data_IF_179276590556
#
_entry.id   IF_179276590556
#
_cell.length_a   1.000
_cell.length_b   1.000
_cell.length_c   1.000
_cell.angle_alpha   90.00
_cell.angle_beta   90.00
_cell.angle_gamma   90.00
#
_symmetry.space_group_name_H-M   'P 1'
#
loop_
_entity.id
_entity.type
_entity.pdbx_description
1 polymer ?
#
# COMPACT_ATOMS: atom_id res chain seq x y z
N UNK A 1 -19.11 -20.36 24.57
CA UNK A 1 -19.72 -19.83 23.77
C UNK A 1 -19.15 -19.78 22.74
N UNK A 2 -18.56 -18.95 22.86
CA UNK A 2 -18.84 -18.72 21.64
C UNK A 2 -18.66 -17.37 21.36
N UNK A 3 -17.51 -17.67 21.21
CA UNK A 3 -17.54 -16.95 20.82
C UNK A 3 -18.26 -15.87 19.82
N UNK A 4 -18.62 -15.24 19.67
CA UNK A 4 -18.70 -14.52 18.47
C UNK A 4 -17.88 -13.92 17.77
N UNK A 5 -17.98 -14.12 17.48
CA UNK A 5 -16.84 -13.83 16.23
C UNK A 5 -17.01 -13.15 16.33
N UNK A 6 -17.21 -12.52 16.39
CA UNK A 6 -17.49 -11.48 16.06
C UNK A 6 -16.60 -11.12 15.03
N UNK A 7 -17.00 -10.06 14.59
CA UNK A 7 -15.91 -10.02 13.06
C UNK A 7 -14.90 -9.14 13.80
N UNK A 8 -14.12 -9.71 14.38
CA UNK A 8 -12.75 -8.92 14.47
C UNK A 8 -12.62 -8.51 13.31
N UNK A 9 -12.07 -7.07 13.61
CA UNK A 9 -11.20 -6.50 12.24
C UNK A 9 -9.79 -7.33 12.38
N UNK A 10 -9.69 -7.55 11.23
CA UNK A 10 -8.49 -7.77 11.02
C UNK A 10 -7.49 -7.07 10.38
N UNK A 11 -6.02 -6.52 11.46
CA UNK A 11 -5.50 -5.72 10.79
C UNK A 11 -4.96 -5.96 9.65
N UNK A 12 -4.77 -4.83 8.23
CA UNK A 12 -4.02 -5.51 7.53
C UNK A 12 -2.42 -4.56 7.90
N UNK A 13 -1.86 -6.01 7.16
CA UNK A 13 -0.46 -5.61 7.28
C UNK A 13 0.33 -4.69 5.76
N UNK A 14 0.72 -3.60 6.36
CA UNK A 14 0.87 -2.55 5.20
C UNK A 14 2.22 -2.49 5.06
N UNK A 15 2.66 -2.59 3.92
CA UNK A 15 4.21 -1.99 3.20
C UNK A 15 3.96 -0.84 2.99
N UNK A 16 4.63 0.37 3.06
CA UNK A 16 4.77 1.80 2.53
C UNK A 16 6.26 2.06 1.84
N UNK A 17 5.90 2.33 0.94
CA UNK A 17 6.73 2.87 -0.08
C UNK A 17 7.13 4.37 -0.47
N UNK A 18 7.81 5.37 0.26
CA UNK A 18 7.36 6.70 0.59
C UNK A 18 9.18 7.12 0.92
N UNK A 19 9.89 8.07 -0.06
CA UNK A 19 11.62 8.34 0.02
C UNK A 19 11.18 9.63 1.31
N UNK A 20 9.93 10.58 1.80
CA UNK A 20 9.82 11.45 1.99
C UNK A 20 9.56 11.16 3.95
N UNK A 21 10.21 11.33 4.88
CA UNK A 21 9.90 10.93 6.09
C UNK A 21 8.54 11.38 6.67
N UNK A 22 8.74 12.34 6.63
CA UNK A 22 7.51 13.41 7.22
C UNK A 22 6.23 12.99 6.70
N UNK A 23 6.38 12.68 5.54
CA UNK A 23 4.73 11.93 4.64
C UNK A 23 4.71 10.93 4.83
N UNK A 24 5.33 9.95 5.35
CA UNK A 24 5.72 8.28 5.51
C UNK A 24 5.29 8.36 6.92
N UNK A 25 5.79 9.12 8.02
CA UNK A 25 5.07 8.97 9.01
C UNK A 25 3.53 9.70 9.45
N UNK A 26 3.50 10.39 8.65
CA UNK A 26 2.10 11.30 9.23
C UNK A 26 0.92 10.25 8.46
N UNK A 27 1.05 9.60 7.15
CA UNK A 27 0.14 8.73 6.56
C UNK A 27 0.07 7.74 7.56
N UNK A 28 0.91 7.09 8.06
CA UNK A 28 1.14 5.96 9.06
C UNK A 28 0.39 6.34 10.07
N UNK A 29 0.71 7.14 10.79
CA UNK A 29 -0.35 7.65 11.98
C UNK A 29 -1.46 7.48 11.17
N UNK A 30 -1.89 8.25 10.19
CA UNK A 30 -3.43 8.36 9.99
C UNK A 30 -4.19 7.00 9.51
N UNK A 31 -3.47 6.24 8.94
CA UNK A 31 -3.84 4.89 8.58
C UNK A 31 -3.81 4.28 9.72
N UNK A 32 -3.18 4.29 10.48
CA UNK A 32 -3.15 3.40 11.95
C UNK A 32 -4.21 3.74 12.75
N UNK A 33 -4.25 4.93 12.89
CA UNK A 33 -6.01 5.32 13.54
C UNK A 33 -7.08 4.92 13.23
N UNK A 34 -7.33 5.20 11.74
CA UNK A 34 -8.71 5.64 11.43
C UNK A 34 -9.22 4.35 10.28
N UNK A 35 -8.00 3.60 10.02
CA UNK A 35 -7.90 2.08 8.94
C UNK A 35 -7.88 0.95 9.58
N UNK A 36 -6.90 1.28 10.18
CA UNK A 36 -7.05 -0.19 11.45
C UNK A 36 -5.73 -0.74 9.95
N UNK A 37 -5.22 -0.24 10.11
CA UNK A 37 -3.74 -0.84 9.24
C UNK A 37 -2.50 -1.28 10.50
N UNK A 38 -1.44 -1.97 10.04
CA UNK A 38 -0.25 -2.05 10.65
C UNK A 38 0.64 -1.84 9.72
N UNK A 39 1.47 -0.86 9.93
CA UNK A 39 2.63 -0.67 9.17
C UNK A 39 3.60 -2.16 9.49
N UNK A 40 4.26 -2.73 8.45
CA UNK A 40 5.03 -3.86 8.81
C UNK A 40 6.86 -3.67 8.21
N UNK A 41 6.72 -2.73 7.31
CA UNK A 41 8.09 -2.17 6.51
C UNK A 41 7.93 -0.65 6.10
N UNK A 42 8.60 -0.84 5.75
CA UNK A 42 8.90 1.07 4.92
C UNK A 42 10.30 0.99 3.84
N UNK A 43 10.01 1.46 2.65
CA UNK A 43 11.45 1.57 1.99
C UNK A 43 11.41 3.25 1.23
N UNK A 44 12.31 3.46 1.21
CA UNK A 44 12.59 4.90 0.72
C UNK A 44 13.34 4.69 -0.97
N UNK A 45 13.08 3.92 -1.25
CA UNK A 45 14.23 3.62 -2.59
C UNK A 45 13.22 2.50 -3.09
N UNK A 46 13.88 2.08 -4.95
CA UNK A 46 13.36 1.33 -5.03
C UNK A 46 14.03 -0.58 -5.00
N UNK A 47 15.47 -0.07 -4.84
CA UNK A 47 16.20 -0.87 -4.01
C UNK A 47 15.51 -1.79 -2.95
N UNK A 48 15.86 -0.37 -1.97
CA UNK A 48 15.03 -1.19 -0.61
C UNK A 48 13.40 -1.87 -0.78
N UNK A 49 12.85 -1.48 -1.61
CA UNK A 49 11.32 -2.03 -2.16
C UNK A 49 11.65 -2.81 -2.04
N UNK A 50 12.24 -3.42 -2.94
CA UNK A 50 12.31 -4.51 -4.09
C UNK A 50 12.91 -5.66 -2.94
N UNK A 51 13.86 -5.28 -2.54
CA UNK A 51 14.62 -6.49 -1.56
C UNK A 51 13.31 -7.07 -0.22
N UNK A 52 13.01 -5.31 0.48
CA UNK A 52 11.94 -5.96 1.27
C UNK A 52 11.12 -6.89 0.59
N UNK A 53 10.50 -6.70 -0.02
CA UNK A 53 9.16 -7.40 -0.79
C UNK A 53 9.86 -8.61 -1.23
N UNK A 54 11.10 -9.06 -1.66
CA UNK A 54 11.56 -10.58 -2.02
C UNK A 54 11.95 -11.55 -0.72
N UNK A 55 12.29 -10.83 0.63
CA UNK A 55 12.33 -11.20 1.59
C UNK A 55 11.49 -11.21 2.59
N UNK A 56 10.12 -11.06 2.33
CA UNK A 56 8.63 -10.65 3.32
C UNK A 56 7.54 -10.93 2.51
N UNK A 57 7.57 -11.83 0.93
CA UNK A 57 6.31 -11.58 0.19
C UNK A 57 5.55 -12.24 0.59
N UNK A 58 5.01 -13.14 1.54
CA UNK A 58 3.67 -13.60 1.71
C UNK A 58 3.45 -12.82 3.60
N UNK A 59 4.27 -11.76 4.15
CA UNK A 59 4.39 -11.08 5.26
C UNK A 59 3.29 -10.02 5.41
N UNK A 60 2.41 -9.24 4.23
CA UNK A 60 1.68 -8.33 3.38
C UNK A 60 0.50 -8.32 2.73
N UNK A 61 -0.67 -7.67 3.86
CA UNK A 61 -1.97 -7.63 2.66
C UNK A 61 -1.80 -6.40 2.02
N UNK A 62 -1.13 -5.21 2.41
CA UNK A 62 -1.50 -3.99 1.00
C UNK A 62 0.13 -3.16 1.44
N UNK A 63 0.13 -3.02 -0.37
CA UNK A 63 1.66 -2.31 0.03
C UNK A 63 1.17 -1.03 -0.76
N UNK A 64 1.59 0.48 -0.33
CA UNK A 64 1.03 1.33 -0.78
C UNK A 64 2.42 2.05 -1.37
N UNK A 65 2.65 2.84 -2.49
CA UNK A 65 3.45 2.76 -3.23
C UNK A 65 3.67 3.89 -4.00
N UNK A 66 4.44 5.44 -3.28
CA UNK A 66 4.86 6.73 -4.40
C UNK A 66 5.49 5.82 -5.68
N UNK A 67 4.89 6.39 -6.67
CA UNK A 67 5.78 6.11 -7.72
C UNK A 67 7.29 7.22 -8.30
N UNK A 68 6.96 8.32 -7.64
CA UNK A 68 8.33 9.31 -7.71
C UNK A 68 9.10 9.22 -6.64
N UNK A 69 10.38 8.41 -6.72
CA UNK A 69 11.06 8.14 -5.57
C UNK A 69 12.32 9.38 -5.85
N UNK A 70 13.38 9.24 -4.80
CA UNK A 70 14.58 9.82 -5.23
C UNK A 70 15.51 9.20 -5.70
N UNK A 71 15.40 8.27 -5.66
CA UNK A 71 16.31 6.50 -5.93
C UNK A 71 15.48 5.68 -6.37
N UNK A 72 15.48 5.35 -8.28
CA UNK A 72 14.68 4.58 -8.58
C UNK A 72 13.13 4.93 -8.76
N UNK A 73 12.40 4.19 -9.08
CA UNK A 73 10.86 4.60 -9.88
C UNK A 73 10.12 3.11 -8.46
N UNK A 74 8.88 3.99 -7.90
CA UNK A 74 8.05 3.33 -7.73
C UNK A 74 7.41 2.21 -8.39
N UNK A 75 7.11 2.16 -10.17
CA UNK A 75 7.09 1.49 -10.88
C UNK A 75 7.81 0.28 -11.03
N UNK A 76 9.25 0.44 -10.63
CA UNK A 76 9.80 -0.48 -10.40
C UNK A 76 9.52 -1.74 -8.78
N UNK A 77 9.13 -1.11 -7.89
CA UNK A 77 8.61 -1.68 -6.49
C UNK A 77 7.08 -2.52 -7.65
N UNK A 78 6.48 -1.82 -7.93
CA UNK A 78 5.12 -2.30 -8.79
C UNK A 78 5.83 -3.67 -9.43
N UNK A 79 6.42 -3.31 -9.87
CA UNK A 79 6.97 -4.63 -10.94
C UNK A 79 7.15 -6.09 -9.94
N UNK A 80 7.78 -5.76 -8.79
CA UNK A 80 8.08 -6.61 -8.55
C UNK A 80 6.68 -7.30 -7.35
N UNK A 81 5.96 -6.39 -7.21
CA UNK A 81 4.98 -6.99 -6.73
C UNK A 81 3.65 -7.41 -7.14
N UNK A 82 4.26 -7.74 -9.02
CA UNK A 82 3.19 -7.72 -9.66
C UNK A 82 2.55 -9.35 -9.53
N UNK A 83 3.62 -10.36 -9.49
CA UNK A 83 3.05 -11.81 -8.95
C UNK A 83 3.31 -11.97 -7.19
N UNK A 84 1.82 -11.80 -6.80
CA UNK A 84 1.35 -11.41 -5.43
C UNK A 84 0.43 -12.80 -5.04
N UNK A 85 0.10 -13.14 -3.90
CA UNK A 85 -0.79 -13.94 -3.47
C UNK A 85 -2.31 -13.07 -3.90
N UNK A 86 -3.93 -13.92 -3.57
CA UNK A 86 -4.76 -12.91 -4.01
C UNK A 86 -5.47 -12.24 -2.96
N UNK A 87 -4.81 -12.49 -1.53
CA UNK A 87 -5.24 -11.66 -0.58
C UNK A 87 -4.76 -10.08 -0.69
N UNK A 88 -3.33 -9.81 -1.46
CA UNK A 88 -2.46 -8.62 -1.32
C UNK A 88 -3.08 -8.13 -2.55
N UNK A 89 -2.99 -6.60 -1.93
CA UNK A 89 -3.49 -5.26 -2.83
C UNK A 89 -2.47 -4.57 -2.71
N UNK A 90 -2.08 -4.14 -4.35
CA UNK A 90 -1.23 -3.36 -4.52
C UNK A 90 -1.55 -2.07 -4.97
N UNK A 91 -1.49 -0.74 -4.33
CA UNK A 91 -2.01 0.55 -4.26
C UNK A 91 -1.31 1.77 -4.58
N UNK A 92 -0.89 2.91 -5.22
CA UNK A 92 -0.35 3.44 -5.75
C UNK A 92 -0.85 4.96 -5.49
N UNK A 93 -0.22 5.72 -4.62
CA UNK A 93 -0.28 7.12 -4.31
C UNK A 93 0.45 7.98 -4.48
N UNK A 94 -0.20 9.13 -5.70
CA UNK A 94 0.88 9.95 -6.10
C UNK A 94 0.78 11.45 -6.42
N UNK A 95 0.85 12.11 -6.54
CA UNK A 95 0.58 13.49 -7.14
C UNK A 95 0.48 14.09 -8.66
N UNK A 96 0.99 13.11 -9.28
CA UNK A 96 1.12 12.96 -10.71
C UNK A 96 1.39 12.28 -11.71
N UNK A 97 0.39 11.74 -11.67
CA UNK A 97 0.22 10.46 -12.55
C UNK A 97 -0.34 10.94 -13.92
N UNK A 98 0.53 11.33 -14.64
CA UNK A 98 0.02 11.27 -16.13
C UNK A 98 -0.97 9.82 -16.56
N UNK A 99 -1.50 9.96 -17.96
CA UNK A 99 -2.78 9.15 -18.80
C UNK A 99 -1.25 7.78 -18.91
N UNK A 100 0.03 8.32 -19.42
CA UNK A 100 0.78 7.02 -19.55
C UNK A 100 1.33 6.28 -18.66
N UNK A 101 1.21 7.37 -17.49
CA UNK A 101 1.72 6.56 -16.09
C UNK A 101 0.69 5.44 -15.54
N UNK A 102 -0.97 6.22 -15.69
CA UNK A 102 -1.47 5.08 -15.02
C UNK A 102 -1.98 4.11 -16.09
N UNK A 103 -1.84 3.95 -17.70
CA UNK A 103 -1.65 2.72 -17.98
C UNK A 103 -0.59 2.36 -17.53
N UNK A 104 0.92 2.09 -17.44
CA UNK A 104 1.31 1.55 -16.96
C UNK A 104 1.22 0.60 -15.41
N UNK A 105 0.96 1.70 -15.01
CA UNK A 105 -0.04 1.09 -13.56
C UNK A 105 -0.71 0.20 -13.70
N UNK A 106 -1.75 0.23 -14.67
CA UNK A 106 -2.59 -0.90 -14.98
C UNK A 106 -2.09 -2.14 -15.19
N UNK A 107 -1.24 -1.59 -16.52
CA UNK A 107 -0.44 -3.20 -16.51
C UNK A 107 0.15 -3.78 -16.40
N UNK A 108 0.31 -3.64 -14.84
CA UNK A 108 1.38 -3.95 -13.74
C UNK A 108 0.25 -4.24 -12.37
N UNK A 109 -0.73 -4.58 -12.68
CA UNK A 109 -1.75 -5.20 -12.03
C UNK A 109 -2.43 -4.07 -10.88
N UNK A 110 -2.20 -2.85 -10.74
CA UNK A 110 -2.33 -2.06 -9.52
C UNK A 110 -3.72 -1.93 -9.14
N UNK A 111 -3.84 -2.57 -8.02
CA UNK A 111 -5.44 -2.71 -7.76
C UNK A 111 -6.23 -1.29 -7.28
N UNK A 112 -5.30 -0.13 -7.27
CA UNK A 112 -5.88 1.31 -7.02
C UNK A 112 -5.43 2.32 -7.18
N UNK A 113 -5.72 3.83 -7.04
CA UNK A 113 -4.65 4.75 -7.17
C UNK A 113 -5.27 5.89 -7.01
N UNK A 114 -4.73 6.75 -5.88
CA UNK A 114 -4.75 8.02 -5.15
C UNK A 114 -3.94 8.74 -5.56
N UNK A 115 -4.64 10.38 -5.37
CA UNK A 115 -4.09 11.13 -5.66
C UNK A 115 -3.42 11.81 -4.16
N UNK A 116 -2.69 12.01 -3.59
CA UNK A 116 -1.94 12.53 -2.16
C UNK A 116 -2.59 13.64 -1.98
N UNK A 117 -2.43 14.70 -2.70
CA UNK A 117 -3.18 16.00 -2.53
C UNK A 117 -4.39 15.89 -2.50
N UNK A 118 -5.67 15.27 -3.12
CA UNK A 118 -6.51 15.27 -3.08
C UNK A 118 -7.87 13.88 -2.10
N UNK A 119 -6.81 12.62 -2.56
CA UNK A 119 -7.74 11.51 -2.16
C UNK A 119 -7.14 10.67 -1.18
N UNK A 120 -6.23 11.14 0.15
CA UNK A 120 -5.95 10.57 1.18
C UNK A 120 -7.61 9.73 1.70
N UNK A 121 -8.43 10.89 1.89
CA UNK A 121 -9.49 10.10 2.47
C UNK A 121 -10.28 8.51 1.49
N UNK A 122 -10.17 8.57 0.26
CA UNK A 122 -10.19 7.86 -0.38
C UNK A 122 -9.79 6.70 0.06
N UNK A 123 -8.59 6.82 0.21
CA UNK A 123 -7.16 5.28 0.66
C UNK A 123 -7.90 5.09 2.09
N UNK A 124 -8.35 5.76 2.65
CA UNK A 124 -8.60 5.46 3.80
C UNK A 124 -9.46 4.55 4.10
N UNK A 125 -10.88 5.05 3.68
CA UNK A 125 -11.69 4.41 3.12
C UNK A 125 -11.59 2.88 2.57
N UNK A 126 -10.67 2.92 1.53
CA UNK A 126 -10.19 1.58 0.81
C UNK A 126 -9.62 0.71 1.91
N UNK A 127 -8.72 1.13 2.72
CA UNK A 127 -8.38 0.48 3.61
C UNK A 127 -9.15 0.23 4.55
N UNK A 128 -10.30 0.58 5.14
CA UNK A 128 -11.18 0.58 6.23
C UNK A 128 -11.52 -1.03 5.13
N UNK A 129 -12.35 -0.81 3.91
CA UNK A 129 -13.46 -1.90 3.46
C UNK A 129 -12.34 -3.22 3.50
N UNK A 130 -11.15 -3.00 3.32
CA UNK A 130 -10.35 -4.49 3.01
C UNK A 130 -10.15 -4.84 4.64
N UNK A 131 -9.63 -3.85 5.70
CA UNK A 131 -9.71 -4.51 6.81
C UNK A 131 -10.99 -5.31 7.70
N UNK A 132 -11.90 -4.91 7.27
CA UNK A 132 -13.55 -5.07 7.24
C UNK A 132 -14.14 -6.32 6.62
N UNK A 133 -12.99 -6.57 5.95
CA UNK A 133 -13.57 -8.33 5.35
C UNK A 133 -13.84 -9.49 5.43
N UNK A 134 -14.71 -10.11 5.62
CA UNK A 134 -14.84 -11.46 6.83
C UNK A 134 -14.12 -12.21 6.23
N UNK A 135 -13.28 -12.89 6.77
CA UNK A 135 -11.86 -13.39 7.30
C UNK A 135 -12.18 -14.73 5.79
#
# INVERSE_FOLDING_TARGET
MPIPHRTTRVKLKTFIVEDNATIRENLIATLEELANIESVGIAETESDGTSWLSAHHTQWDLAIVDLFLRQGSGLGVLAACRTRLPHQHMVVLSNYATPDIRMRCAQLGVDAEFDKSNEIDALIDYCIARSSMPG
#
